data_IF_818243900223
#
_entry.id   IF_818243900223
#
_cell.length_a   1.000
_cell.length_b   1.000
_cell.length_c   1.000
_cell.angle_alpha   90.00
_cell.angle_beta   90.00
_cell.angle_gamma   90.00
#
_symmetry.space_group_name_H-M   'P 1'
#
loop_
_entity.id
_entity.type
_entity.pdbx_description
1 polymer ?
#
# COMPACT_ATOMS: atom_id res chain seq x y z
N UNK A 1 -49.92 25.06 -17.44
CA UNK A 1 -48.58 24.93 -17.00
C UNK A 1 -48.17 24.74 -16.18
N UNK A 2 -47.72 23.61 -15.06
CA UNK A 2 -46.92 22.99 -13.90
C UNK A 2 -46.03 23.05 -13.85
N UNK A 3 -44.76 23.85 -13.08
CA UNK A 3 -43.10 23.12 -13.41
C UNK A 3 -43.57 21.74 -13.03
N UNK A 4 -43.08 20.99 -13.71
CA UNK A 4 -42.23 19.31 -13.79
C UNK A 4 -41.41 19.35 -12.65
N UNK A 5 -41.83 18.38 -11.26
CA UNK A 5 -40.75 18.25 -10.38
C UNK A 5 -39.87 16.96 -11.32
N UNK A 6 -38.43 17.46 -10.56
CA UNK A 6 -37.53 16.72 -11.34
C UNK A 6 -37.48 15.15 -9.66
N UNK A 7 -37.28 14.13 -10.27
CA UNK A 7 -37.47 13.30 -8.64
C UNK A 7 -36.27 13.33 -8.13
N UNK A 8 -36.74 13.17 -6.78
CA UNK A 8 -35.21 13.55 -5.65
C UNK A 8 -34.24 12.24 -6.20
N UNK A 9 -32.92 12.74 -6.10
CA UNK A 9 -32.07 11.28 -5.67
C UNK A 9 -32.21 10.50 -4.24
N UNK A 10 -32.35 9.31 -4.69
CA UNK A 10 -33.55 8.16 -3.99
C UNK A 10 -31.87 8.27 -2.81
N UNK A 11 -32.16 8.47 -1.51
CA UNK A 11 -31.13 8.62 -0.78
C UNK A 11 -31.13 6.50 -0.08
N UNK A 12 -30.21 5.39 -0.72
CA UNK A 12 -29.96 4.68 -0.29
C UNK A 12 -27.77 4.50 -1.03
N UNK A 13 -26.99 5.44 -1.14
CA UNK A 13 -25.84 5.02 -0.91
C UNK A 13 -25.08 5.05 0.39
N UNK A 14 -25.63 4.09 1.23
CA UNK A 14 -24.39 3.82 2.41
C UNK A 14 -22.84 3.83 2.02
N UNK A 15 -22.21 4.50 1.70
CA UNK A 15 -20.88 4.35 1.89
C UNK A 15 -19.79 3.62 3.05
N UNK A 16 -20.60 3.19 4.32
CA UNK A 16 -20.19 2.06 4.89
C UNK A 16 -21.16 1.75 6.17
N UNK A 17 -21.11 0.25 6.26
CA UNK A 17 -21.12 -0.86 5.76
C UNK A 17 -22.49 -1.77 5.75
N UNK A 18 -23.00 -2.42 4.60
CA UNK A 18 -23.84 -3.52 4.74
C UNK A 18 -23.66 -4.51 5.97
N UNK A 19 -23.95 -4.86 6.77
CA UNK A 19 -24.47 -6.25 7.71
C UNK A 19 -24.20 -6.90 7.09
N UNK A 20 -23.04 -8.06 7.20
CA UNK A 20 -23.16 -9.29 6.55
C UNK A 20 -23.02 -10.26 7.34
N UNK A 21 -24.30 -10.74 7.36
CA UNK A 21 -24.26 -12.11 7.86
C UNK A 21 -23.33 -12.90 7.76
N UNK A 22 -22.00 -13.01 7.53
CA UNK A 22 -21.11 -14.21 7.39
C UNK A 22 -20.79 -14.75 8.32
N UNK A 23 -20.91 -16.24 8.76
CA UNK A 23 -20.26 -17.02 10.31
C UNK A 23 -18.42 -16.52 10.21
N UNK A 24 -18.74 -15.27 11.00
CA UNK A 24 -17.12 -15.46 11.87
C UNK A 24 -16.05 -16.49 11.54
N UNK A 25 -15.55 -16.07 10.14
CA UNK A 25 -14.63 -16.90 9.62
C UNK A 25 -13.39 -17.28 10.81
N UNK A 26 -12.94 -18.24 10.75
CA UNK A 26 -11.68 -18.19 11.88
C UNK A 26 -10.80 -17.58 11.30
N UNK A 27 -10.49 -16.79 12.44
CA UNK A 27 -9.36 -15.96 12.44
C UNK A 27 -7.72 -16.72 11.70
N UNK A 28 -7.07 -16.08 10.83
CA UNK A 28 -5.93 -17.18 10.56
C UNK A 28 -4.80 -17.73 11.80
N UNK A 29 -4.38 -18.41 11.57
CA UNK A 29 -3.19 -18.68 12.70
C UNK A 29 -2.22 -18.11 12.88
N UNK A 30 -1.34 -18.17 13.91
CA UNK A 30 -0.37 -17.09 14.54
C UNK A 30 1.06 -17.14 13.20
N UNK A 31 1.04 -17.81 12.44
CA UNK A 31 2.45 -18.48 11.32
C UNK A 31 2.05 -17.42 10.61
N UNK A 32 0.76 -17.96 9.40
CA UNK A 32 0.72 -17.17 8.48
C UNK A 32 0.05 -15.12 8.55
N UNK A 33 0.05 -14.94 10.13
CA UNK A 33 -0.17 -13.94 10.37
C UNK A 33 0.91 -12.79 10.56
N UNK A 34 1.91 -13.81 11.11
CA UNK A 34 3.39 -13.17 11.57
C UNK A 34 4.16 -13.22 10.17
N UNK A 35 4.08 -14.61 8.68
CA UNK A 35 4.51 -13.77 8.05
C UNK A 35 4.34 -12.92 7.31
N UNK A 36 2.37 -12.44 6.86
CA UNK A 36 2.43 -11.84 6.46
C UNK A 36 2.81 -9.99 6.99
N UNK A 37 3.39 -10.09 8.56
CA UNK A 37 3.51 -9.06 9.10
C UNK A 37 5.02 -8.57 8.28
N UNK A 38 6.01 -9.47 8.28
CA UNK A 38 7.45 -9.17 8.15
C UNK A 38 6.95 -9.22 6.10
N UNK A 39 6.48 -9.51 5.80
CA UNK A 39 5.88 -9.00 3.82
C UNK A 39 5.53 -7.40 4.08
N UNK A 40 4.81 -7.10 4.59
CA UNK A 40 4.34 -5.70 5.11
C UNK A 40 5.15 -4.90 5.53
N UNK A 41 5.86 -5.33 6.50
CA UNK A 41 7.25 -4.75 6.92
C UNK A 41 8.34 -4.27 5.89
N UNK A 42 8.47 -5.17 5.17
CA UNK A 42 9.24 -5.39 4.16
C UNK A 42 8.57 -4.45 2.80
N UNK A 43 7.85 -4.75 2.34
CA UNK A 43 7.04 -3.71 1.46
C UNK A 43 7.24 -1.97 2.01
N UNK A 44 7.23 -2.07 2.97
CA UNK A 44 7.38 -0.50 3.38
C UNK A 44 8.08 -0.07 3.32
N UNK A 45 9.60 -1.17 4.37
CA UNK A 45 10.81 -0.57 3.63
C UNK A 45 11.13 -0.51 2.22
N UNK A 46 10.94 -1.36 1.15
CA UNK A 46 11.23 -1.28 0.21
C UNK A 46 10.44 0.30 -0.92
N UNK A 47 9.50 0.29 -0.16
CA UNK A 47 9.04 1.46 -0.79
C UNK A 47 9.32 3.03 -0.26
N UNK A 48 10.07 3.26 1.03
CA UNK A 48 10.86 3.79 1.35
C UNK A 48 12.41 4.16 0.62
N UNK A 49 13.10 3.18 0.61
CA UNK A 49 13.83 3.10 -0.50
C UNK A 49 13.22 3.21 -1.92
N UNK A 50 12.42 3.88 -2.22
CA UNK A 50 12.29 3.90 -3.57
C UNK A 50 12.26 2.82 -4.62
N UNK A 51 12.21 1.36 -3.79
CA UNK A 51 11.95 0.22 -4.71
C UNK A 51 10.44 -0.10 -4.76
N UNK A 52 9.48 0.74 -5.47
CA UNK A 52 8.16 0.29 -5.86
C UNK A 52 7.65 -0.70 -6.13
N UNK A 53 8.39 -1.21 -7.25
CA UNK A 53 7.84 -2.96 -7.75
C UNK A 53 7.84 -3.85 -6.89
N UNK A 54 8.99 -4.04 -5.96
CA UNK A 54 9.65 -5.13 -5.20
C UNK A 54 8.53 -4.80 -3.99
N UNK A 55 8.22 -3.66 -3.55
CA UNK A 55 7.44 -3.13 -2.33
C UNK A 55 6.25 -3.76 -2.97
N UNK A 56 5.47 -3.49 -4.07
CA UNK A 56 4.11 -4.28 -5.02
C UNK A 56 4.11 -5.57 -4.66
N UNK A 57 5.28 -6.27 -4.71
CA UNK A 57 5.12 -7.42 -5.06
C UNK A 57 5.48 -8.13 -3.79
N UNK A 58 5.90 -7.71 -2.48
CA UNK A 58 5.49 -8.35 -0.85
C UNK A 58 4.34 -7.61 -0.73
N UNK A 59 3.43 -6.32 -0.99
CA UNK A 59 2.00 -6.40 -0.69
C UNK A 59 1.20 -7.75 -1.66
N UNK A 60 1.21 -8.03 -2.35
CA UNK A 60 0.89 -9.11 -3.60
C UNK A 60 1.11 -10.74 -2.63
N UNK A 61 2.22 -11.05 -2.22
CA UNK A 61 2.60 -11.95 -1.28
C UNK A 61 1.59 -12.07 0.09
N UNK A 62 1.43 -11.04 0.42
CA UNK A 62 0.36 -11.02 1.80
C UNK A 62 -0.89 -11.23 1.62
N UNK A 63 -1.44 -10.92 0.45
CA UNK A 63 -2.96 -11.30 -0.01
C UNK A 63 -2.77 -12.61 -0.76
N UNK A 64 -1.93 -13.42 -1.17
CA UNK A 64 -1.98 -14.33 -1.55
C UNK A 64 -1.54 -15.32 0.09
N UNK A 65 -0.66 -14.87 0.76
CA UNK A 65 -0.64 -15.70 1.69
C UNK A 65 -2.05 -15.78 2.84
N UNK A 66 -2.42 -14.52 2.70
CA UNK A 66 -3.91 -15.04 3.67
C UNK A 66 -4.93 -15.44 2.99
N UNK A 67 -5.17 -15.11 1.57
CA UNK A 67 -5.94 -16.20 0.41
C UNK A 67 -5.74 -17.54 1.08
N UNK A 68 -4.84 -18.25 0.52
CA UNK A 68 -4.72 -19.27 0.45
C UNK A 68 -4.45 -19.94 1.87
N UNK A 69 -3.95 -19.48 3.44
CA UNK A 69 -4.57 -19.74 4.35
C UNK A 69 -6.09 -19.63 4.66
N UNK A 70 -7.35 -18.92 4.25
CA UNK A 70 -8.19 -18.60 4.59
C UNK A 70 -8.83 -20.23 4.03
N UNK A 71 -8.51 -20.68 2.52
CA UNK A 71 -8.57 -21.56 2.04
C UNK A 71 -8.58 -22.50 2.44
N UNK A 72 -7.31 -23.07 3.05
CA UNK A 72 -6.78 -24.20 3.48
C UNK A 72 -7.57 -24.30 4.87
N UNK A 73 -8.12 -23.59 5.43
CA UNK A 73 -8.73 -23.97 6.70
C UNK A 73 -10.28 -24.47 6.51
N UNK A 74 -10.89 -24.06 5.22
CA UNK A 74 -12.11 -24.17 4.35
C UNK A 74 -12.30 -25.28 3.83
N UNK A 75 -11.21 -26.18 3.12
CA UNK A 75 -10.95 -26.68 2.18
C UNK A 75 -11.50 -26.19 0.70
N UNK A 76 -11.29 -24.51 0.27
CA UNK A 76 -11.97 -24.20 -0.64
C UNK A 76 -10.97 -23.91 -1.45
N UNK A 77 -11.14 -23.32 -2.49
CA UNK A 77 -10.29 -22.17 -3.77
C UNK A 77 -11.29 -20.78 -3.69
N UNK A 78 -12.23 -20.36 -2.95
CA UNK A 78 -13.18 -19.32 -3.17
C UNK A 78 -12.25 -17.78 -2.57
N UNK A 79 -11.17 -17.72 -2.03
CA UNK A 79 -10.38 -16.76 -1.24
C UNK A 79 -9.02 -16.23 -2.36
N UNK A 80 -8.48 -17.47 -3.29
CA UNK A 80 -7.55 -17.44 -4.13
C UNK A 80 -8.39 -17.14 -5.48
N UNK A 81 -9.26 -17.80 -5.87
CA UNK A 81 -9.93 -17.32 -6.99
C UNK A 81 -10.73 -15.82 -6.79
N UNK A 82 -10.91 -15.74 -5.69
CA UNK A 82 -11.57 -14.04 -5.37
C UNK A 82 -10.62 -13.15 -5.79
N UNK A 83 -8.76 -13.38 -5.11
CA UNK A 83 -8.06 -12.57 -5.15
C UNK A 83 -7.48 -12.40 -6.59
N UNK A 84 -7.50 -13.58 -7.40
CA UNK A 84 -7.41 -13.51 -8.80
C UNK A 84 -8.53 -12.95 -9.75
N UNK A 85 -9.61 -12.82 -9.53
CA UNK A 85 -10.77 -12.12 -10.21
C UNK A 85 -10.61 -10.34 -9.67
N UNK A 86 -10.35 -9.89 -8.68
CA UNK A 86 -10.31 -8.96 -8.72
C UNK A 86 -9.36 -8.19 -8.93
N UNK A 87 -8.05 -8.58 -8.83
CA UNK A 87 -6.59 -8.29 -9.50
C UNK A 87 -6.79 -7.78 -11.11
N UNK A 88 -7.54 -8.99 -11.89
CA UNK A 88 -7.68 -8.90 -13.19
C UNK A 88 -8.66 -7.59 -13.52
N UNK A 89 -9.64 -8.10 -12.77
CA UNK A 89 -10.83 -6.39 -13.22
C UNK A 89 -10.29 -4.94 -12.93
N UNK A 90 -9.33 -4.61 -11.61
CA UNK A 90 -8.31 -3.82 -12.24
C UNK A 90 -7.69 -3.68 -13.04
N UNK A 91 -6.62 -4.66 -13.99
CA UNK A 91 -6.15 -4.92 -14.98
C UNK A 91 -7.06 -4.30 -16.22
N UNK A 92 -7.78 -5.09 -16.00
CA UNK A 92 -8.63 -4.95 -16.98
C UNK A 92 -10.06 -3.49 -16.91
N UNK A 93 -9.50 -2.98 -16.45
CA UNK A 93 -10.56 -2.03 -16.23
C UNK A 93 -9.79 -1.06 -16.78
N UNK A 94 -8.60 -0.88 -16.77
CA UNK A 94 -7.39 -0.10 -17.94
C UNK A 94 -8.08 0.53 -18.92
N UNK A 95 -8.39 -0.86 -19.82
CA UNK A 95 -8.90 -0.62 -20.91
C UNK A 95 -10.14 0.50 -21.74
N UNK A 96 -11.04 0.54 -20.27
CA UNK A 96 -11.76 1.56 -20.68
C UNK A 96 -11.72 3.13 -20.88
N UNK A 97 -10.57 2.92 -20.00
CA UNK A 97 -9.94 4.27 -20.57
C UNK A 97 -9.50 5.13 -21.54
N UNK A 98 -9.70 6.37 -22.37
CA UNK A 98 -9.74 6.66 -23.84
C UNK A 98 -8.31 7.09 -23.61
N UNK A 99 -7.40 6.60 -25.11
CA UNK A 99 -6.14 6.20 -25.25
C UNK A 99 -5.99 7.48 -26.10
N UNK A 100 -5.14 8.54 -26.34
CA UNK A 100 -4.63 9.76 -26.70
C UNK A 100 -5.63 10.96 -27.16
N UNK A 101 -5.65 11.49 -28.16
CA UNK A 101 -6.81 12.69 -28.42
C UNK A 101 -7.86 12.18 -28.87
N UNK A 102 -7.85 10.68 -28.88
CA UNK A 102 -9.42 10.23 -29.62
C UNK A 102 -10.61 10.61 -28.47
N UNK A 103 -11.79 11.19 -28.89
CA UNK A 103 -12.52 11.42 -27.98
C UNK A 103 -13.24 9.49 -27.77
N UNK A 104 -13.91 9.62 -26.35
CA UNK A 104 -14.85 8.76 -26.21
C UNK A 104 -15.76 7.97 -27.26
N UNK A 105 -15.84 8.54 -28.30
CA UNK A 105 -16.33 8.22 -29.21
C UNK A 105 -16.15 6.88 -30.06
N UNK A 106 -14.79 6.49 -30.09
CA UNK A 106 -13.80 5.29 -30.80
C UNK A 106 -13.53 4.23 -29.74
N UNK A 107 -13.97 4.00 -28.85
CA UNK A 107 -13.92 2.79 -28.04
C UNK A 107 -15.50 2.25 -28.40
N UNK A 108 -14.68 0.56 -28.83
CA UNK A 108 -15.65 -0.36 -29.19
C UNK A 108 -15.58 -0.83 -27.65
N UNK A 109 -17.11 -0.58 -27.14
CA UNK A 109 -17.22 -1.23 -25.67
C UNK A 109 -17.20 -2.60 -25.55
N UNK A 110 -18.07 -3.13 -26.90
CA UNK A 110 -18.46 -4.42 -27.10
C UNK A 110 -17.31 -5.37 -27.08
N UNK A 111 -16.62 -4.87 -28.05
CA UNK A 111 -15.66 -5.99 -28.15
C UNK A 111 -14.46 -5.92 -27.28
N UNK A 112 -14.37 -4.56 -26.39
CA UNK A 112 -13.42 -4.65 -24.98
C UNK A 112 -13.91 -5.83 -24.23
N UNK A 113 -15.14 -5.70 -23.85
CA UNK A 113 -15.60 -6.50 -22.64
C UNK A 113 -15.85 -7.83 -23.37
N UNK A 114 -16.01 -8.08 -24.13
CA UNK A 114 -15.86 -9.54 -25.01
C UNK A 114 -14.36 -10.22 -24.53
N UNK A 115 -13.46 -9.73 -25.05
CA UNK A 115 -12.10 -9.83 -24.61
C UNK A 115 -12.02 -10.25 -23.20
N UNK A 116 -12.49 -9.17 -22.50
CA UNK A 116 -11.82 -9.74 -21.07
C UNK A 116 -12.91 -10.47 -20.36
N UNK A 117 -11.71 -11.22 -19.68
CA UNK A 117 -12.60 -12.34 -18.52
C UNK A 117 -13.34 -11.96 -17.39
N UNK A 118 -13.30 -10.92 -16.96
CA UNK A 118 -14.17 -10.45 -15.81
C UNK A 118 -16.03 -10.46 -16.76
N UNK A 119 -16.84 -11.07 -15.64
CA UNK A 119 -17.92 -10.99 -15.82
C UNK A 119 -18.73 -10.20 -15.99
N UNK A 120 -18.59 -8.98 -15.21
CA UNK A 120 -19.82 -7.98 -15.20
C UNK A 120 -20.49 -7.49 -16.05
N UNK A 121 -20.08 -7.34 -17.22
CA UNK A 121 -20.80 -6.67 -18.18
C UNK A 121 -21.00 -7.34 -19.25
N UNK A 122 -20.71 -9.17 -19.89
CA UNK A 122 -20.93 -9.96 -20.69
C UNK A 122 -22.32 -9.80 -21.36
N UNK A 123 -23.04 -9.46 -20.12
CA UNK A 123 -24.50 -9.29 -20.46
C UNK A 123 -25.74 -8.10 -21.00
N UNK A 124 -24.77 -7.25 -20.73
CA UNK A 124 -25.28 -5.92 -20.42
C UNK A 124 -25.56 -5.52 -22.05
N UNK A 125 -26.74 -4.41 -22.10
CA UNK A 125 -27.26 -3.63 -23.43
C UNK A 125 -25.91 -2.61 -23.59
N UNK A 126 -24.91 -3.03 -24.73
CA UNK A 126 -24.13 -2.16 -24.93
C UNK A 126 -24.12 -0.43 -25.36
N UNK A 127 -25.32 -0.42 -25.90
CA UNK A 127 -26.23 0.93 -26.68
C UNK A 127 -26.78 1.74 -25.17
N UNK A 128 -26.19 1.50 -24.42
CA UNK A 128 -26.47 1.90 -22.80
C UNK A 128 -25.66 2.52 -21.96
N UNK A 129 -24.24 1.80 -22.64
CA UNK A 129 -23.00 1.68 -21.48
C UNK A 129 -22.35 2.84 -22.20
N UNK A 130 -21.71 3.43 -20.95
CA UNK A 130 -20.56 4.90 -21.43
C UNK A 130 -19.14 3.99 -20.70
N UNK A 131 -18.17 4.16 -20.82
CA UNK A 131 -17.27 3.91 -20.68
C UNK A 131 -16.58 4.52 -18.97
N UNK A 132 -17.34 5.64 -18.68
CA UNK A 132 -17.18 5.45 -17.17
C UNK A 132 -17.73 4.82 -16.28
N UNK A 133 -18.90 4.29 -16.81
CA UNK A 133 -19.77 3.33 -16.60
C UNK A 133 -19.30 1.83 -15.85
N UNK A 134 -18.26 1.72 -17.32
CA UNK A 134 -18.25 0.01 -17.46
C UNK A 134 -16.99 0.24 -16.57
N UNK A 135 -15.77 1.19 -16.96
CA UNK A 135 -14.68 1.58 -15.27
C UNK A 135 -15.60 1.31 -14.24
N UNK A 136 -16.59 2.13 -13.39
CA UNK A 136 -17.13 1.95 -12.45
C UNK A 136 -17.51 0.65 -12.13
N UNK A 137 -17.91 -0.25 -12.65
CA UNK A 137 -18.30 -1.54 -12.66
C UNK A 137 -17.55 -2.66 -12.11
N UNK A 138 -16.47 -2.34 -13.15
CA UNK A 138 -15.22 -3.35 -13.16
C UNK A 138 -14.36 -2.89 -11.82
N UNK A 139 -13.93 -1.54 -11.09
CA UNK A 139 -13.60 -1.17 -10.18
C UNK A 139 -14.91 -1.77 -8.60
N UNK A 140 -15.87 -1.57 -8.91
CA UNK A 140 -16.80 -1.88 -7.83
C UNK A 140 -16.45 -3.49 -7.62
N UNK A 141 -16.74 -4.37 -8.94
CA UNK A 141 -16.49 -5.72 -8.85
C UNK A 141 -14.89 -6.42 -8.04
N UNK A 142 -14.15 -5.56 -8.67
CA UNK A 142 -12.65 -5.53 -7.62
C UNK A 142 -12.61 -5.42 -6.17
N UNK A 143 -13.02 -4.53 -5.60
CA UNK A 143 -13.08 -3.89 -4.81
C UNK A 143 -14.13 -4.90 -3.44
N UNK A 144 -15.37 -5.75 -4.10
CA UNK A 144 -15.61 -6.84 -3.70
C UNK A 144 -15.01 -8.20 -3.48
N UNK A 145 -14.56 -8.71 -4.93
CA UNK A 145 -13.28 -9.29 -4.95
C UNK A 145 -12.31 -9.43 -4.18
N UNK A 146 -11.84 -8.30 -3.87
CA UNK A 146 -10.21 -7.92 -3.11
C UNK A 146 -11.37 -8.31 -1.99
N UNK A 147 -12.14 -7.74 -1.09
CA UNK A 147 -12.91 -8.05 -0.17
C UNK A 147 -12.98 -9.61 0.55
N UNK A 148 -13.30 -10.47 -0.44
CA UNK A 148 -13.59 -11.48 -0.93
C UNK A 148 -12.39 -12.08 -0.25
N UNK A 149 -11.43 -12.24 -0.94
CA UNK A 149 -9.70 -12.63 -1.19
C UNK A 149 -9.44 -12.26 0.22
N UNK A 150 -9.43 -11.22 0.91
CA UNK A 150 -8.62 -10.69 2.09
C UNK A 150 -9.58 -11.46 3.49
N UNK A 151 -11.16 -11.91 3.12
CA UNK A 151 -11.57 -11.86 4.55
C UNK A 151 -11.74 -11.33 5.63
N UNK A 152 -11.83 -11.54 7.13
CA UNK A 152 -11.50 -9.91 7.98
C UNK A 152 -10.41 -10.21 8.53
N UNK A 153 -9.39 -10.07 7.73
CA UNK A 153 -8.15 -10.30 8.20
C UNK A 153 -6.97 -9.19 8.20
N UNK A 154 -6.70 -8.03 8.57
CA UNK A 154 -6.38 -7.03 9.20
C UNK A 154 -5.10 -6.96 8.18
N UNK A 155 -4.60 -8.04 8.17
CA UNK A 155 -2.93 -8.00 7.26
C UNK A 155 -3.21 -7.82 5.82
N UNK A 156 -4.29 -8.06 5.79
CA UNK A 156 -4.92 -7.85 3.82
C UNK A 156 -5.70 -6.56 3.91
N UNK A 157 -6.33 -5.68 4.62
CA UNK A 157 -6.21 -4.48 4.18
C UNK A 157 -5.27 -3.82 4.84
N UNK A 158 -4.35 -3.55 5.73
CA UNK A 158 -2.50 -3.03 6.12
C UNK A 158 -1.89 -3.70 4.23
N UNK A 159 -2.43 -4.64 3.62
CA UNK A 159 -1.62 -5.04 2.36
C UNK A 159 -2.37 -4.36 1.13
N UNK A 160 -3.65 -4.22 1.06
CA UNK A 160 -3.99 -3.31 0.06
C UNK A 160 -4.22 -1.93 0.43
N UNK A 161 -3.90 -0.86 1.72
CA UNK A 161 -3.45 0.21 2.32
C UNK A 161 -2.22 0.64 1.48
N UNK A 162 -1.21 -0.56 1.47
CA UNK A 162 -0.02 -0.58 0.89
C UNK A 162 0.03 -0.73 -0.45
N UNK A 163 -0.56 -1.20 -1.35
CA UNK A 163 -0.92 -0.86 -2.91
C UNK A 163 -1.16 0.38 -3.27
N UNK A 164 -2.14 0.73 -2.45
CA UNK A 164 -3.53 1.90 -2.87
C UNK A 164 -2.18 3.21 -2.52
N UNK A 165 -0.83 3.25 -1.52
CA UNK A 165 -0.04 3.88 -1.95
C UNK A 165 1.00 3.86 -2.96
N UNK A 166 1.22 3.05 -3.16
CA UNK A 166 2.10 2.92 -4.17
C UNK A 166 1.21 3.12 -5.73
N UNK A 167 0.25 3.53 -5.52
CA UNK A 167 -0.53 3.96 -7.43
C UNK A 167 -0.17 4.69 -7.71
N UNK A 168 0.02 6.37 -6.80
CA UNK A 168 0.33 7.63 -7.76
C UNK A 168 2.18 7.00 -8.31
N UNK A 169 3.20 6.35 -8.22
CA UNK A 169 4.74 6.28 -8.00
C UNK A 169 4.34 5.06 -9.36
N UNK A 170 3.18 4.29 -9.86
CA UNK A 170 3.22 3.04 -10.42
C UNK A 170 2.83 3.61 -12.36
N UNK A 171 2.23 5.01 -12.44
CA UNK A 171 1.77 5.45 -13.15
C UNK A 171 2.69 6.29 -14.00
N UNK A 172 3.73 5.65 -14.19
CA UNK A 172 4.99 6.29 -14.81
C UNK A 172 4.47 6.45 -16.30
N UNK A 173 3.60 5.98 -16.86
CA UNK A 173 3.39 6.64 -18.38
C UNK A 173 2.15 7.46 -18.64
N UNK A 174 1.56 8.27 -17.65
CA UNK A 174 0.98 9.13 -17.22
C UNK A 174 2.05 9.99 -17.41
N UNK A 175 2.66 11.05 -18.78
CA UNK A 175 2.98 12.01 -18.32
C UNK A 175 2.59 13.11 -17.66
N UNK A 176 0.99 13.28 -17.32
CA UNK A 176 0.50 14.13 -16.79
C UNK A 176 -0.14 13.94 -15.33
N UNK A 177 1.02 14.56 -14.43
CA UNK A 177 0.63 14.20 -12.99
C UNK A 177 -0.39 14.96 -12.13
N UNK A 178 -1.37 15.21 -13.78
CA UNK A 178 -2.47 15.59 -12.96
C UNK A 178 -4.20 14.88 -13.37
N UNK A 179 -4.35 13.85 -12.63
CA UNK A 179 -5.60 13.43 -12.41
C UNK A 179 -6.33 12.42 -12.98
N UNK A 180 -5.31 10.90 -12.86
CA UNK A 180 -5.95 9.52 -12.99
C UNK A 180 -5.69 9.05 -12.22
N UNK A 181 -4.94 8.86 -11.45
CA UNK A 181 -4.28 8.05 -10.43
C UNK A 181 -4.68 7.30 -9.51
N UNK A 182 -6.36 8.22 -9.21
CA UNK A 182 -7.22 8.19 -8.23
C UNK A 182 -7.73 6.45 -8.20
N UNK A 183 -8.75 6.21 -9.37
CA UNK A 183 -9.53 5.22 -9.27
C UNK A 183 -9.21 3.89 -8.68
N UNK A 184 -7.52 3.46 -9.31
CA UNK A 184 -7.11 2.07 -8.74
C UNK A 184 -7.16 2.21 -6.93
N UNK A 185 -6.57 3.71 -6.37
CA UNK A 185 -6.04 3.36 -5.13
C UNK A 185 -7.47 3.36 -4.65
N UNK A 186 -8.29 4.29 -4.62
CA UNK A 186 -9.65 4.13 -4.41
C UNK A 186 -10.22 3.45 -4.17
N UNK A 187 -10.27 1.80 -5.24
CA UNK A 187 -10.47 0.43 -4.67
C UNK A 187 -9.69 -0.58 -3.94
N UNK A 188 -9.11 -0.06 -3.66
CA UNK A 188 -7.82 -0.35 -3.00
C UNK A 188 -8.39 -0.21 -1.66
N UNK A 189 -8.09 1.45 -1.21
CA UNK A 189 -8.62 2.05 0.09
C UNK A 189 -10.11 1.15 0.32
N UNK A 190 -11.26 1.10 -0.23
CA UNK A 190 -12.52 0.51 -0.50
C UNK A 190 -12.30 -0.94 -0.04
N UNK A 191 -11.52 -1.70 -0.69
CA UNK A 191 -11.79 -2.73 -0.29
C UNK A 191 -10.91 -3.32 1.41
N UNK A 192 -9.81 -2.63 1.40
CA UNK A 192 -9.45 -2.41 2.67
C UNK A 192 -10.68 -1.92 3.77
N UNK A 193 -11.07 -1.19 4.06
CA UNK A 193 -12.16 -0.90 4.56
C UNK A 193 -13.43 -2.23 4.63
N UNK A 194 -14.20 -2.49 3.63
CA UNK A 194 -14.44 -3.54 3.18
C UNK A 194 -14.26 -5.00 4.21
N UNK A 195 -13.29 -5.29 3.69
CA UNK A 195 -12.07 -6.17 5.12
C UNK A 195 -12.18 -5.68 6.38
N UNK A 196 -11.76 -4.70 6.68
CA UNK A 196 -11.53 -4.00 7.96
C UNK A 196 -12.35 -2.57 8.56
N UNK A 197 -13.66 -2.65 8.67
CA UNK A 197 -13.81 -0.99 8.90
C UNK A 197 -13.49 -0.37 9.59
N UNK A 198 -12.60 -0.68 10.71
CA UNK A 198 -11.72 0.34 11.41
C UNK A 198 -10.49 0.90 10.78
N UNK A 199 -9.94 0.49 9.43
CA UNK A 199 -8.63 0.98 9.25
C UNK A 199 -8.22 2.64 8.77
N UNK A 200 -8.20 3.49 9.90
CA UNK A 200 -8.84 4.64 9.62
C UNK A 200 -7.64 5.33 9.03
N UNK A 201 -6.24 4.39 8.88
CA UNK A 201 -5.15 5.08 7.52
C UNK A 201 -6.23 5.38 6.25
N UNK A 202 -6.62 4.35 5.97
CA UNK A 202 -7.39 3.72 4.94
C UNK A 202 -8.50 4.85 4.50
N UNK A 203 -9.36 4.83 5.45
CA UNK A 203 -10.42 6.08 5.37
C UNK A 203 -9.40 7.09 5.30
N UNK A 204 -8.81 7.80 6.27
CA UNK A 204 -8.21 8.93 6.06
C UNK A 204 -7.44 9.19 4.36
N UNK A 205 -7.05 8.75 4.05
CA UNK A 205 -6.54 8.81 2.61
C UNK A 205 -7.82 8.58 1.37
N UNK A 206 -8.74 7.89 1.71
CA UNK A 206 -10.16 7.81 1.12
C UNK A 206 -10.82 9.44 1.14
N UNK A 207 -10.80 9.19 1.89
CA UNK A 207 -10.74 10.86 2.27
C UNK A 207 -10.14 12.02 1.64
N UNK A 208 -9.10 11.71 1.51
CA UNK A 208 -8.32 13.27 0.93
C UNK A 208 -8.50 12.93 -0.52
N UNK A 209 -8.69 11.81 -1.26
CA UNK A 209 -9.02 11.44 -2.51
C UNK A 209 -10.10 11.96 -2.85
N UNK A 210 -11.15 11.62 -2.11
CA UNK A 210 -12.54 12.12 -2.63
C UNK A 210 -12.31 13.20 -2.29
N UNK A 211 -11.79 14.65 -1.55
CA UNK A 211 -11.51 15.85 -1.20
C UNK A 211 -11.17 16.27 -2.59
N UNK A 212 -10.11 15.71 -3.16
CA UNK A 212 -9.29 16.03 -4.10
C UNK A 212 -10.17 16.18 -5.31
N UNK A 213 -10.79 14.96 -5.74
CA UNK A 213 -11.91 15.03 -6.26
C UNK A 213 -13.58 15.59 -6.33
N UNK A 214 -13.29 16.92 -5.50
CA UNK A 214 -14.30 17.61 -5.34
C UNK A 214 -15.58 16.86 -4.83
N UNK A 215 -15.46 15.68 -4.12
CA UNK A 215 -16.59 14.94 -3.80
C UNK A 215 -16.07 15.11 -2.19
N UNK A 216 -16.35 16.61 -1.95
CA UNK A 216 -16.07 17.39 -0.32
C UNK A 216 -17.31 16.39 0.58
N UNK A 217 -18.67 15.98 0.54
CA UNK A 217 -19.56 15.71 1.52
C UNK A 217 -19.37 14.10 1.74
N UNK A 218 -18.79 13.02 0.86
CA UNK A 218 -17.93 12.05 0.96
C UNK A 218 -16.48 11.72 1.76
N UNK A 219 -15.80 13.07 0.83
CA UNK A 219 -14.75 13.16 1.99
C UNK A 219 -14.67 13.54 3.68
N UNK A 220 -15.89 14.64 3.99
CA UNK A 220 -16.59 14.78 5.13
C UNK A 220 -16.67 13.22 5.42
N UNK A 221 -17.44 12.48 5.42
CA UNK A 221 -17.79 11.50 6.29
C UNK A 221 -17.18 10.19 6.35
N UNK A 222 -16.23 10.06 5.85
CA UNK A 222 -15.14 9.06 5.43
C UNK A 222 -13.91 9.64 6.52
N UNK A 223 -13.83 10.99 6.53
CA UNK A 223 -12.79 11.83 7.53
C UNK A 223 -13.30 11.29 8.69
N UNK A 224 -14.44 12.23 9.31
CA UNK A 224 -14.81 11.59 10.33
C UNK A 224 -15.19 10.13 10.70
N UNK A 225 -15.44 8.87 10.07
CA UNK A 225 -15.71 7.96 10.48
C UNK A 225 -13.91 7.43 10.74
N UNK A 226 -12.96 7.67 10.18
CA UNK A 226 -11.41 8.05 10.55
C UNK A 226 -11.31 8.12 11.80
N UNK A 227 -11.52 10.02 12.12
CA UNK A 227 -11.39 10.76 13.39
C UNK A 227 -12.26 9.24 14.53
N UNK A 228 -13.13 8.99 14.46
CA UNK A 228 -13.90 8.47 15.65
C UNK A 228 -13.45 6.74 15.44
N UNK A 229 -12.26 6.19 14.99
CA UNK A 229 -11.60 4.83 14.18
C UNK A 229 -10.64 5.14 15.76
N UNK A 230 -9.37 6.39 15.03
CA UNK A 230 -8.80 6.80 15.69
C UNK A 230 -8.45 8.24 15.78
N UNK A 231 -9.33 8.61 17.69
CA UNK A 231 -8.77 10.04 17.59
C UNK A 231 -7.45 11.09 17.76
N UNK A 232 -6.68 9.45 17.89
CA UNK A 232 -5.52 10.10 18.22
C UNK A 232 -4.29 10.40 17.29
N UNK A 233 -5.31 10.59 16.01
CA UNK A 233 -4.46 10.80 14.82
C UNK A 233 -4.82 12.44 14.06
N UNK A 234 -3.45 13.42 14.52
CA UNK A 234 -3.66 14.64 14.14
C UNK A 234 -4.19 14.63 12.72
N UNK A 235 -3.12 13.87 12.17
CA UNK A 235 -3.26 13.98 10.31
C UNK A 235 -4.72 14.03 9.71
N UNK A 236 -5.59 13.39 10.55
CA UNK A 236 -7.17 13.22 9.90
C UNK A 236 -8.18 14.54 10.43
N UNK A 237 -7.88 15.18 11.71
CA UNK A 237 -8.60 16.17 12.00
C UNK A 237 -8.01 17.10 11.10
N UNK A 238 -5.98 17.15 10.72
CA UNK A 238 -6.30 18.62 9.99
C UNK A 238 -7.05 18.04 8.60
N UNK A 239 -6.59 17.15 8.36
CA UNK A 239 -7.92 17.02 6.63
C UNK A 239 -9.26 16.99 6.67
N UNK A 240 -10.01 17.12 7.90
CA UNK A 240 -11.16 16.82 7.76
C UNK A 240 -11.34 18.50 8.48
N UNK A 241 -10.83 19.42 8.98
CA UNK A 241 -10.44 20.51 8.95
C UNK A 241 -11.00 21.49 7.56
N UNK A 242 -9.72 20.73 6.70
CA UNK A 242 -9.71 21.60 5.26
C UNK A 242 -11.07 21.68 4.30
N UNK A 243 -11.39 20.12 4.75
CA UNK A 243 -12.98 19.73 4.53
C UNK A 243 -14.08 20.65 4.80
N UNK A 244 -14.07 20.90 5.38
CA UNK A 244 -15.07 21.48 6.64
C UNK A 244 -15.25 23.34 6.01
N UNK A 245 -13.95 23.50 5.96
CA UNK A 245 -13.03 24.61 5.28
C UNK A 245 -13.73 24.83 4.28
N UNK A 246 -13.93 23.74 3.02
CA UNK A 246 -13.69 23.84 1.72
C UNK A 246 -15.71 23.98 1.61
N UNK A 247 -16.40 22.93 2.40
CA UNK A 247 -17.34 23.12 2.79
C UNK A 247 -18.16 24.40 2.90
N UNK A 248 -17.58 25.58 3.84
CA UNK A 248 -18.38 26.35 4.17
C UNK A 248 -18.38 26.49 5.79
N UNK A 249 -18.74 24.93 6.01
CA UNK A 249 -18.59 24.69 8.00
C UNK A 249 -17.70 25.17 8.94
N UNK A 250 -17.30 26.63 8.90
CA UNK A 250 -16.89 27.26 9.93
C UNK A 250 -16.41 26.73 10.96
N UNK A 251 -17.47 26.67 11.48
CA UNK A 251 -17.94 26.39 12.79
C UNK A 251 -17.25 24.72 13.88
N UNK A 252 -17.06 23.44 12.63
CA UNK A 252 -16.61 22.29 12.86
C UNK A 252 -15.02 22.51 12.27
N UNK A 253 -15.09 23.39 11.49
CA UNK A 253 -13.86 24.02 10.55
C UNK A 253 -12.45 24.02 11.56
N UNK A 254 -13.19 24.88 12.90
CA UNK A 254 -12.64 25.26 13.84
C UNK A 254 -12.37 24.72 15.03
N UNK A 255 -13.35 23.27 14.70
CA UNK A 255 -13.30 22.67 15.71
C UNK A 255 -12.17 21.27 15.31
N UNK A 256 -12.31 20.84 14.69
CA UNK A 256 -11.39 19.88 14.11
C UNK A 256 -10.11 20.62 13.94
N UNK A 257 -9.91 21.87 13.63
CA UNK A 257 -8.33 22.46 13.74
C UNK A 257 -8.15 22.71 15.24
N UNK A 258 -8.83 22.88 16.62
CA UNK A 258 -8.81 22.63 17.54
C UNK A 258 -8.00 21.28 17.94
N UNK A 259 -8.66 20.39 17.70
CA UNK A 259 -8.33 18.43 17.85
C UNK A 259 -6.85 18.61 17.44
N UNK A 260 -6.81 18.89 16.34
CA UNK A 260 -5.24 19.03 15.58
C UNK A 260 -4.57 19.54 16.25
N UNK A 261 -4.60 20.67 16.75
CA UNK A 261 -3.27 21.30 17.48
C UNK A 261 -2.85 21.13 19.05
N UNK A 262 -4.46 20.53 20.04
CA UNK A 262 -3.86 19.49 21.08
C UNK A 262 -3.41 18.39 21.05
N UNK A 263 -3.86 17.81 20.01
CA UNK A 263 -2.90 16.49 19.83
C UNK A 263 -1.40 17.01 19.22
N UNK A 264 -1.45 17.64 18.60
CA UNK A 264 0.24 17.57 17.83
C UNK A 264 0.98 18.44 18.85
N UNK A 265 0.16 19.53 19.29
CA UNK A 265 1.11 19.71 20.81
C UNK A 265 1.50 18.62 21.84
N UNK A 266 0.43 17.72 22.14
CA UNK A 266 0.79 16.84 23.07
C UNK A 266 2.39 15.98 22.41
N UNK A 267 2.53 15.71 21.16
CA UNK A 267 3.02 15.01 20.80
C UNK A 267 4.33 15.87 20.70
N UNK A 268 4.79 16.90 21.05
CA UNK A 268 5.73 17.78 20.83
C UNK A 268 5.97 17.50 22.51
N UNK A 269 5.45 17.60 23.53
CA UNK A 269 5.35 17.76 24.83
C UNK A 269 5.78 16.33 25.39
N UNK A 270 5.85 15.27 25.10
CA UNK A 270 5.88 13.54 25.16
C UNK A 270 7.24 13.50 24.54
N UNK A 271 8.01 14.04 24.04
CA UNK A 271 9.67 14.37 23.89
C UNK A 271 10.29 14.08 25.11
N UNK A 272 10.63 13.18 25.67
CA UNK A 272 11.14 13.38 27.09
C UNK A 272 12.79 14.31 26.86
N UNK A 273 11.78 15.64 27.30
CA UNK A 273 12.89 16.33 27.76
C UNK A 273 13.49 15.60 29.37
N UNK A 274 14.22 15.00 28.76
CA UNK A 274 15.23 14.75 29.72
C UNK A 274 16.26 13.23 29.02
N UNK A 275 16.87 13.71 28.69
CA UNK A 275 18.24 12.75 28.06
C UNK A 275 18.36 12.20 26.64
N UNK A 276 18.32 13.48 25.90
CA UNK A 276 18.79 13.38 24.62
C UNK A 276 20.61 13.46 24.67
N UNK A 277 21.48 12.95 24.39
CA UNK A 277 23.04 12.73 24.47
C UNK A 277 22.94 14.04 23.47
N UNK A 278 23.23 15.89 24.16
CA UNK A 278 23.82 16.75 23.28
C UNK A 278 24.92 16.40 22.93
N UNK A 279 25.29 16.26 21.30
CA UNK A 279 26.02 16.29 20.48
C UNK A 279 26.61 17.70 21.04
N UNK A 280 27.61 17.55 21.60
CA UNK A 280 28.83 19.19 21.78
C UNK A 280 29.30 18.84 20.80
N UNK A 281 29.36 19.48 19.88
CA UNK A 281 30.77 20.17 18.71
C UNK A 281 31.63 20.43 19.70
N UNK A 282 32.77 19.78 19.53
CA UNK A 282 33.86 20.31 20.29
C UNK A 282 35.35 20.67 19.33
N UNK A 283 36.22 21.46 19.79
CA UNK A 283 37.65 21.29 18.72
C UNK A 283 37.96 20.02 18.52
N UNK A 284 39.28 19.95 17.84
CA UNK A 284 40.20 18.74 18.09
C UNK A 284 41.01 19.07 19.17
N UNK A 285 41.26 20.13 19.72
CA UNK A 285 42.04 20.01 20.49
C UNK A 285 41.88 20.09 22.31
N UNK A 286 39.65 20.22 22.57
CA UNK A 286 38.97 20.34 23.22
C UNK A 286 38.71 18.68 23.70
N UNK A 287 38.33 18.00 22.48
CA UNK A 287 38.59 16.50 22.46
C UNK A 287 39.78 15.56 23.16
N UNK A 288 40.64 16.29 22.51
CA UNK A 288 41.97 15.72 23.14
C UNK A 288 42.46 15.89 24.78
N UNK A 289 41.81 17.22 25.50
CA UNK A 289 41.79 17.02 26.98
C UNK A 289 41.29 16.65 27.66
N UNK A 290 39.71 15.91 27.20
CA UNK A 290 38.91 15.55 27.77
C UNK A 290 39.17 14.10 28.13
N UNK A 291 39.82 13.57 27.05
CA UNK A 291 40.44 12.02 27.00
C UNK A 291 41.69 12.27 28.03
N UNK A 292 42.05 12.91 28.06
CA UNK A 292 43.44 13.28 29.36
C UNK A 292 43.31 13.20 30.24
N UNK A 293 41.96 13.73 30.78
CA UNK A 293 41.82 13.88 32.06
C UNK A 293 40.85 12.37 32.58
N UNK A 294 40.52 11.59 31.87
CA UNK A 294 39.44 10.47 32.12
C UNK A 294 41.30 8.92 32.49
N UNK A 295 42.63 9.41 32.10
CA UNK A 295 42.88 8.26 31.98
C UNK A 295 44.11 8.30 33.23
N UNK A 296 43.59 9.73 34.02
CA UNK A 296 44.59 9.84 35.28
C UNK A 296 43.94 9.12 36.50
N UNK A 297 42.94 8.33 36.10
CA UNK A 297 42.04 7.95 37.35
C UNK A 297 41.65 6.19 36.56
N UNK A 298 41.64 5.98 35.64
CA UNK A 298 41.83 4.77 34.98
C UNK A 298 43.37 3.43 34.69
N UNK A 299 44.13 3.07 35.51
CA UNK A 299 45.26 2.31 35.50
C UNK A 299 44.66 0.95 34.44
N UNK A 300 45.50 0.91 33.52
CA UNK A 300 44.97 -0.19 32.80
C UNK A 300 46.04 -0.55 31.87
N UNK A 301 46.93 -1.85 32.72
CA UNK A 301 48.26 -2.44 32.21
C UNK A 301 47.65 -3.13 31.36
N UNK A 302 48.30 -2.85 29.99
CA UNK A 302 48.21 -4.03 28.82
C UNK A 302 48.89 -5.43 29.30
N UNK A 303 48.05 -6.44 29.63
CA UNK A 303 48.64 -7.45 29.13
C UNK A 303 48.62 -7.89 27.55
N UNK A 304 50.16 -8.50 27.43
CA UNK A 304 49.89 -9.00 25.74
C UNK A 304 49.50 -10.36 26.04
N UNK A 305 48.45 -11.20 24.94
CA UNK A 305 47.98 -11.89 24.53
C UNK A 305 48.91 -13.40 24.57
N UNK A 306 48.38 -14.47 25.22
CA UNK A 306 49.40 -15.70 25.39
C UNK A 306 48.59 -16.72 24.12
N UNK A 307 49.71 -17.08 23.30
CA UNK A 307 49.63 -17.96 22.35
C UNK A 307 48.95 -19.30 22.56
N UNK A 308 47.36 -19.70 21.85
CA UNK A 308 47.43 -20.80 21.85
C UNK A 308 48.08 -22.12 21.34
N UNK A 309 47.88 -23.48 21.90
CA UNK A 309 48.97 -24.41 21.55
C UNK A 309 47.74 -25.28 20.90
N UNK A 310 49.07 -25.77 19.65
CA UNK A 310 48.57 -27.16 18.76
C UNK A 310 47.94 -27.82 19.38
N UNK A 311 46.88 -28.45 19.41
CA UNK A 311 46.35 -30.05 19.19
C UNK A 311 45.93 -30.84 17.73
N UNK A 312 47.07 -31.53 17.31
CA UNK A 312 46.98 -32.62 16.07
C UNK A 312 45.82 -33.65 16.26
N UNK A 313 45.38 -34.01 15.22
CA UNK A 313 44.41 -34.97 14.96
C UNK A 313 44.36 -35.32 13.08
N UNK A 314 45.14 -36.40 12.57
CA UNK A 314 44.99 -36.61 11.49
C UNK A 314 44.23 -36.67 10.75
N UNK A 315 43.92 -36.29 9.32
CA UNK A 315 43.21 -37.38 8.30
C UNK A 315 44.33 -37.95 6.88
N UNK A 316 43.77 -39.03 6.71
CA UNK A 316 44.87 -39.52 5.50
C UNK A 316 44.18 -39.15 4.27
N UNK A 317 45.40 -38.31 3.66
CA UNK A 317 45.54 -38.24 2.77
C UNK A 317 45.25 -39.19 1.31
N UNK A 318 44.56 -39.07 0.40
CA UNK A 318 44.76 -40.58 -0.91
C UNK A 318 44.46 -39.03 -2.02
N UNK A 319 45.86 -38.78 -2.74
CA UNK A 319 46.27 -38.18 -4.00
C UNK A 319 45.80 -39.38 -5.11
N UNK A 320 45.19 -39.12 -6.45
CA UNK A 320 46.40 -37.74 -7.57
C UNK A 320 45.33 -37.89 -8.63
N UNK A 321 45.30 -36.95 -9.31
CA UNK A 321 45.87 -36.26 -10.67
C UNK A 321 45.20 -36.51 -11.91
N UNK A 322 45.56 -36.25 -12.73
CA UNK A 322 44.24 -35.80 -14.23
C UNK A 322 44.36 -36.45 -15.52
N UNK A 323 43.79 -36.13 -16.09
CA UNK A 323 43.94 -36.55 -17.71
C UNK A 323 43.49 -35.67 -18.64
N UNK A 324 43.77 -34.50 -19.67
CA UNK A 324 43.45 -33.85 -20.57
C UNK A 324 43.17 -34.33 -21.74
N UNK A 325 41.83 -34.07 -22.12
CA UNK A 325 42.53 -33.85 -23.60
C UNK A 325 41.24 -32.61 -24.45
N UNK A 326 41.89 -32.46 -25.85
CA UNK A 326 41.01 -31.15 -26.66
C UNK A 326 39.83 -31.38 -27.26
N UNK A 327 38.75 -30.39 -27.54
CA UNK A 327 38.71 -29.79 -29.08
C UNK A 327 37.43 -29.10 -28.68
N UNK A 328 37.99 -27.69 -28.84
CA UNK A 328 37.61 -26.56 -30.03
C UNK A 328 36.30 -27.40 -31.09
N UNK A 329 35.82 -26.42 -31.77
CA UNK A 329 35.75 -25.12 -32.19
C UNK A 329 34.53 -24.10 -32.11
N UNK A 330 34.67 -22.72 -32.18
CA UNK A 330 34.45 -21.69 -32.73
C UNK A 330 32.56 -21.75 -33.17
N UNK A 331 31.70 -20.57 -33.64
CA UNK A 331 31.89 -19.21 -33.26
C UNK A 331 30.65 -18.78 -33.47
N UNK A 332 29.75 -17.33 -32.91
CA UNK A 332 30.32 -16.60 -33.57
C UNK A 332 29.00 -15.42 -33.15
N UNK A 333 29.98 -14.03 -32.95
CA UNK A 333 29.73 -12.34 -32.86
C UNK A 333 28.61 -11.76 -33.14
N UNK A 334 28.28 -11.27 -31.79
CA UNK A 334 27.69 -9.39 -32.08
C UNK A 334 26.50 -9.28 -31.45
N UNK A 335 25.89 -8.10 -30.61
CA UNK A 335 27.03 -6.70 -30.73
C UNK A 335 26.56 -6.06 -29.40
N UNK A 336 27.28 -5.72 -28.68
CA UNK A 336 27.10 -4.38 -27.62
C UNK A 336 26.02 -3.48 -28.31
N UNK A 337 25.04 -2.84 -28.09
CA UNK A 337 24.89 -1.04 -28.14
C UNK A 337 24.44 -0.78 -26.56
N UNK A 338 25.20 -0.06 -26.66
CA UNK A 338 24.89 0.70 -24.95
C UNK A 338 24.10 2.51 -25.18
N UNK A 339 23.08 3.08 -24.50
CA UNK A 339 22.83 4.23 -24.26
C UNK A 339 22.43 5.59 -25.80
N UNK A 340 21.83 6.44 -25.04
CA UNK A 340 21.51 6.92 -23.92
C UNK A 340 19.78 7.95 -23.69
N UNK A 341 19.59 8.03 -22.61
CA UNK A 341 18.47 9.27 -22.48
C UNK A 341 19.22 10.50 -23.18
N UNK A 342 17.42 11.12 -23.47
CA UNK A 342 17.60 12.61 -23.52
C UNK A 342 16.07 12.62 -23.26
#
# INVERSE_FOLDING_TARGET
>A
IRPSERPAPTTDDSILPLERDEPQAASLPPGPVQQAREYINEGIRQAQQGAIYSSRSQFIKVLRLVSQSLDAQTGSTRHADALAAGVRALEEAGDFRPSGSGLEGNLDLGRVIMAHRTPVLKNRDEKQLTPLAALQAYHAYAEQQLAIAGGHELAAADALYGLAKLQPHLDVTAANKEGYDGPIAMSYYQAALLIYPEHYMAANELGVLFARFGQLRDAREVLRFAASANPDCPETWLNLARVHEKLGENDLANLAASEYRSLSSAATSVSPAGNQPQVQWVTPEEFSRAGAQSDAANNWEMREPTPAAARSAQRPRQQAKPTESKSKTKSDKSTRRAWPFS
#
